data_IF_986895315750
#
_entry.id   IF_986895315750
#
_cell.length_a   1.000
_cell.length_b   1.000
_cell.length_c   1.000
_cell.angle_alpha   90.00
_cell.angle_beta   90.00
_cell.angle_gamma   90.00
#
_symmetry.space_group_name_H-M   'P 1'
#
loop_
_entity.id
_entity.type
_entity.pdbx_description
1 polymer ?
#
# COMPACT_ATOMS: atom_id res chain seq x y z
N UNK A 1 -2.49 -15.85 36.67
CA UNK A 1 -1.68 -14.43 36.47
C UNK A 1 -1.06 -14.68 35.45
N UNK A 2 -1.14 -14.74 34.42
CA UNK A 2 -0.51 -14.89 32.96
C UNK A 2 0.53 -13.52 33.19
N UNK A 3 1.82 -13.67 33.18
CA UNK A 3 3.32 -12.75 32.89
C UNK A 3 3.20 -12.20 31.55
N UNK A 4 2.92 -11.16 30.93
CA UNK A 4 2.68 -10.09 29.65
C UNK A 4 4.57 -10.03 29.61
N UNK A 5 5.38 -10.27 29.36
CA UNK A 5 6.44 -10.18 28.99
C UNK A 5 6.27 -9.48 27.59
N UNK A 6 7.03 -8.01 27.76
CA UNK A 6 7.45 -7.61 26.76
C UNK A 6 7.45 -7.41 25.65
N UNK A 7 6.01 -6.99 24.87
CA UNK A 7 6.23 -5.95 23.54
C UNK A 7 7.36 -4.88 23.92
N UNK A 8 8.84 -5.33 23.66
CA UNK A 8 9.62 -4.60 23.17
C UNK A 8 9.27 -3.70 21.80
N UNK A 9 9.45 -2.36 21.94
CA UNK A 9 8.97 -1.47 21.03
C UNK A 9 10.25 -1.88 20.29
N UNK A 10 9.98 -2.69 18.86
CA UNK A 10 10.50 -2.50 17.56
C UNK A 10 11.30 -1.12 17.33
N UNK A 11 12.77 -1.06 17.89
CA UNK A 11 13.21 0.38 17.51
C UNK A 11 13.43 0.43 15.75
N UNK A 12 12.62 1.60 15.58
CA UNK A 12 12.97 1.36 14.03
C UNK A 12 14.31 1.89 13.70
N UNK A 13 14.79 1.14 13.56
CA UNK A 13 16.60 0.66 13.34
C UNK A 13 16.62 1.60 11.92
N UNK A 14 17.51 2.70 12.48
CA UNK A 14 17.60 4.03 11.28
C UNK A 14 18.34 3.44 10.32
N UNK A 15 17.71 2.78 9.69
CA UNK A 15 18.48 1.95 8.88
C UNK A 15 19.45 2.57 8.02
N UNK A 16 21.03 2.01 7.83
CA UNK A 16 22.07 2.80 7.43
C UNK A 16 21.28 4.13 5.85
N UNK A 17 22.37 5.03 5.89
CA UNK A 17 21.52 5.93 4.88
C UNK A 17 21.85 4.78 3.36
N UNK A 18 21.02 4.84 2.79
CA UNK A 18 21.30 4.27 1.12
C UNK A 18 21.68 5.34 0.40
N UNK A 19 22.94 4.80 -0.18
CA UNK A 19 24.45 4.98 -1.19
C UNK A 19 23.66 5.28 -2.08
N UNK A 20 24.10 6.75 -2.72
CA UNK A 20 23.76 6.67 -4.27
C UNK A 20 24.43 6.12 -5.49
N UNK A 21 23.95 5.86 -6.24
CA UNK A 21 24.65 5.08 -7.39
C UNK A 21 25.68 5.95 -7.89
N UNK A 22 26.98 5.46 -8.07
CA UNK A 22 28.25 6.39 -8.13
C UNK A 22 28.54 6.37 -9.80
N UNK A 23 27.74 6.60 -10.33
CA UNK A 23 28.28 6.38 -12.13
C UNK A 23 27.59 7.89 -12.41
N UNK A 24 26.93 8.66 -11.70
CA UNK A 24 26.57 9.79 -12.08
C UNK A 24 27.38 10.62 -10.93
N UNK A 25 28.46 11.69 -11.26
CA UNK A 25 29.10 12.65 -10.53
C UNK A 25 28.37 13.85 -10.25
N UNK A 26 28.88 14.64 -9.36
CA UNK A 26 27.90 16.13 -8.69
C UNK A 26 27.64 16.95 -10.25
N UNK A 27 29.02 16.58 -11.15
CA UNK A 27 28.55 18.17 -12.19
C UNK A 27 27.55 17.11 -13.32
N UNK A 28 27.60 15.56 -13.63
CA UNK A 28 26.77 15.39 -14.47
C UNK A 28 25.30 15.33 -13.96
N UNK A 29 24.80 15.31 -12.24
CA UNK A 29 23.83 15.97 -11.55
C UNK A 29 23.46 17.13 -12.07
N UNK A 30 24.47 18.29 -12.01
CA UNK A 30 24.35 19.67 -12.55
C UNK A 30 23.69 19.82 -13.92
N UNK A 31 24.44 19.20 -14.70
CA UNK A 31 24.13 19.33 -16.31
C UNK A 31 22.78 18.80 -16.48
N UNK A 32 22.37 17.85 -15.72
CA UNK A 32 20.83 17.23 -16.14
C UNK A 32 20.05 18.41 -15.42
N UNK A 33 20.33 18.91 -14.27
CA UNK A 33 19.21 19.65 -13.81
C UNK A 33 19.29 21.70 -14.86
N UNK A 34 20.28 21.28 -15.09
CA UNK A 34 20.31 22.58 -16.37
C UNK A 34 19.42 22.40 -17.75
N UNK A 35 19.03 20.67 -18.17
CA UNK A 35 18.45 20.95 -19.31
C UNK A 35 17.01 20.29 -19.22
N UNK A 36 16.76 20.14 -17.57
CA UNK A 36 15.88 19.58 -17.14
C UNK A 36 14.45 20.73 -17.42
N UNK A 37 13.25 20.37 -17.98
CA UNK A 37 12.18 21.54 -18.07
C UNK A 37 11.22 21.08 -16.51
N UNK A 38 11.26 20.15 -15.67
CA UNK A 38 10.80 20.12 -14.49
C UNK A 38 11.08 20.81 -13.71
N UNK A 39 10.47 21.70 -12.78
CA UNK A 39 10.98 22.35 -11.62
C UNK A 39 11.13 21.47 -10.41
N UNK A 40 11.07 20.30 -10.18
CA UNK A 40 10.79 19.32 -9.35
C UNK A 40 12.14 18.76 -9.65
N UNK A 41 12.01 17.58 -10.85
CA UNK A 41 13.12 17.41 -10.80
C UNK A 41 14.38 18.10 -11.18
N UNK A 42 14.42 19.33 -11.27
CA UNK A 42 15.49 20.01 -11.18
C UNK A 42 16.08 20.58 -10.05
N UNK A 43 15.18 20.47 -8.87
CA UNK A 43 15.46 20.67 -7.11
C UNK A 43 15.81 19.44 -6.80
N UNK A 44 15.46 18.24 -7.30
CA UNK A 44 15.72 16.66 -6.78
C UNK A 44 17.42 16.28 -7.67
N UNK A 45 17.31 16.92 -8.90
CA UNK A 45 19.03 16.68 -9.41
C UNK A 45 19.73 17.13 -8.73
N UNK A 46 19.72 18.81 -8.32
CA UNK A 46 20.56 19.89 -7.41
C UNK A 46 21.08 19.10 -6.02
N UNK A 47 19.72 18.39 -5.16
CA UNK A 47 19.89 17.60 -3.85
C UNK A 47 20.45 16.90 -4.14
N UNK A 48 20.59 15.52 -5.08
CA UNK A 48 21.09 14.59 -5.35
C UNK A 48 23.04 14.54 -6.10
N UNK A 49 23.31 15.96 -6.06
CA UNK A 49 24.54 16.61 -6.70
C UNK A 49 25.54 16.64 -5.51
N UNK A 50 24.78 17.84 -4.39
CA UNK A 50 25.06 17.19 -2.99
C UNK A 50 25.97 16.38 -2.43
N UNK A 51 25.01 15.51 -2.47
CA UNK A 51 25.12 13.67 -1.80
C UNK A 51 26.42 13.27 -2.53
N UNK A 52 26.24 13.17 -4.07
CA UNK A 52 27.22 13.08 -5.41
C UNK A 52 28.53 13.50 -4.64
N UNK A 53 28.47 14.72 -4.24
CA UNK A 53 29.76 15.55 -3.93
C UNK A 53 30.19 15.45 -2.24
N UNK A 54 29.63 14.08 -1.99
CA UNK A 54 29.76 13.96 0.05
C UNK A 54 29.41 14.84 0.72
N UNK A 55 28.45 15.71 0.18
CA UNK A 55 27.69 16.68 1.28
C UNK A 55 26.00 15.62 1.91
N UNK A 56 26.02 16.18 2.79
CA UNK A 56 25.12 15.62 4.17
C UNK A 56 24.08 15.50 3.90
N UNK A 57 23.32 14.78 3.83
CA UNK A 57 21.84 14.86 3.68
C UNK A 57 20.80 15.57 4.37
N UNK A 58 21.41 16.61 4.84
CA UNK A 58 20.90 17.61 5.69
C UNK A 58 20.85 18.79 4.66
N UNK A 59 22.27 18.68 3.86
CA UNK A 59 22.38 20.17 3.25
C UNK A 59 20.95 19.68 1.71
N UNK A 60 21.05 18.38 1.74
CA UNK A 60 20.30 18.12 0.40
C UNK A 60 19.09 18.25 0.36
N UNK A 61 18.93 18.11 1.86
CA UNK A 61 17.17 18.23 2.15
C UNK A 61 16.45 19.77 1.93
N UNK A 62 17.83 20.73 2.59
CA UNK A 62 17.38 22.13 2.45
C UNK A 62 17.52 22.38 0.82
N UNK A 63 18.40 22.21 0.05
CA UNK A 63 18.68 22.46 -1.47
C UNK A 63 17.12 22.18 -1.86
N UNK A 64 16.37 20.69 -2.28
CA UNK A 64 15.90 20.35 -2.17
C UNK A 64 14.35 20.65 -1.61
N UNK A 65 14.09 21.49 -0.28
CA UNK A 65 13.00 21.86 0.12
C UNK A 65 12.21 21.16 1.29
N UNK A 66 12.78 19.90 1.47
CA UNK A 66 11.85 19.00 1.80
C UNK A 66 12.49 18.46 2.82
N UNK A 67 12.02 17.30 3.65
CA UNK A 67 12.52 16.36 4.69
C UNK A 67 13.53 15.46 4.54
N UNK A 68 14.18 14.93 5.26
CA UNK A 68 15.46 13.73 5.31
C UNK A 68 14.51 12.14 4.57
N UNK A 69 13.21 11.64 4.81
CA UNK A 69 13.02 10.59 4.51
C UNK A 69 12.50 11.29 3.11
N UNK A 70 12.19 11.97 2.25
CA UNK A 70 11.78 12.48 0.76
C UNK A 70 12.92 12.25 0.29
N UNK A 71 14.24 12.79 0.57
CA UNK A 71 15.83 12.43 0.23
C UNK A 71 16.00 11.01 -0.07
N UNK A 72 15.84 10.18 0.61
CA UNK A 72 16.03 9.01 1.13
C UNK A 72 15.29 8.39 -0.26
N UNK A 73 13.53 8.66 -0.27
CA UNK A 73 13.03 8.06 -1.23
C UNK A 73 13.51 7.95 -2.86
N UNK A 74 13.92 9.84 -2.97
CA UNK A 74 14.54 10.31 -4.39
C UNK A 74 15.57 9.08 -4.81
N UNK A 75 16.80 9.15 -3.53
CA UNK A 75 17.71 8.32 -3.81
C UNK A 75 17.37 7.16 -4.10
N UNK A 76 16.33 6.21 -3.46
CA UNK A 76 15.78 4.85 -3.72
C UNK A 76 15.54 4.93 -5.51
N UNK A 77 14.71 6.22 -5.96
CA UNK A 77 13.98 6.01 -6.73
C UNK A 77 14.94 6.16 -7.82
N UNK A 78 16.07 7.40 -7.77
CA UNK A 78 17.21 7.37 -8.83
C UNK A 78 18.14 6.25 -8.94
N UNK A 79 18.21 5.69 -7.90
CA UNK A 79 19.27 4.44 -7.94
C UNK A 79 18.34 3.18 -8.85
N UNK A 80 16.96 2.73 -8.70
CA UNK A 80 16.34 2.17 -9.91
C UNK A 80 15.94 2.75 -11.14
N UNK A 81 15.89 4.12 -11.30
CA UNK A 81 15.84 4.37 -12.78
C UNK A 81 16.02 5.05 -13.70
N UNK A 82 17.50 6.06 -12.52
CA UNK A 82 18.02 7.16 -13.06
C UNK A 82 17.30 8.41 -12.82
N UNK A 83 17.59 9.28 -14.24
CA UNK A 83 17.24 10.35 -13.69
C UNK A 83 15.29 10.37 -14.33
N UNK A 84 14.97 9.81 -14.54
CA UNK A 84 13.61 9.58 -15.68
C UNK A 84 12.77 9.26 -14.01
N UNK A 85 13.55 8.43 -12.95
CA UNK A 85 13.08 8.06 -11.35
C UNK A 85 12.35 9.39 -10.55
N UNK A 86 13.13 10.32 -11.23
CA UNK A 86 13.02 11.70 -10.47
C UNK A 86 11.72 12.74 -11.28
N UNK A 87 11.05 11.96 -12.35
CA UNK A 87 10.19 12.93 -13.04
C UNK A 87 9.18 12.33 -12.03
N UNK A 88 8.22 13.45 -11.73
CA UNK A 88 6.65 12.50 -11.21
C UNK A 88 5.91 11.53 -12.19
N UNK A 89 6.30 10.24 -11.59
CA UNK A 89 5.50 9.10 -11.54
C UNK A 89 3.98 9.25 -10.60
N UNK A 90 3.13 9.25 -11.25
CA UNK A 90 1.91 9.15 -10.29
C UNK A 90 1.84 8.42 -9.19
N UNK A 91 1.98 9.15 -8.04
CA UNK A 91 1.57 8.58 -6.86
C UNK A 91 1.21 7.24 -6.80
N UNK A 92 2.30 6.37 -6.44
CA UNK A 92 1.57 5.05 -5.76
C UNK A 92 0.64 5.03 -5.38
N UNK A 93 -1.01 5.08 -5.22
CA UNK A 93 -1.86 5.57 -4.68
C UNK A 93 -1.96 5.09 -3.39
N UNK A 94 -3.07 5.08 -2.65
CA UNK A 94 -2.68 4.67 -1.23
C UNK A 94 -2.58 2.96 -1.04
N UNK A 95 -1.87 2.64 -0.39
CA UNK A 95 -1.49 1.02 -0.26
C UNK A 95 -3.36 0.87 0.14
N UNK A 96 -3.44 -0.49 -0.93
CA UNK A 96 -4.38 -1.41 -0.62
C UNK A 96 -4.96 -2.09 0.79
N UNK A 97 -5.60 -1.77 1.39
CA UNK A 97 -5.67 -1.76 3.20
C UNK A 97 -6.03 -3.49 3.23
N UNK A 98 -5.73 -4.51 2.15
CA UNK A 98 -5.77 -6.24 1.98
C UNK A 98 -4.30 -6.31 0.81
N UNK A 99 -3.77 -6.64 1.45
CA UNK A 99 -2.35 -7.17 0.64
C UNK A 99 -2.69 -8.34 -0.07
N UNK A 100 -1.38 -9.22 -1.10
CA UNK A 100 -1.82 -10.24 -1.67
C UNK A 100 -2.38 -11.04 -1.01
N UNK A 101 -1.90 -11.77 -0.01
CA UNK A 101 -2.01 -13.04 0.73
C UNK A 101 -3.52 -12.86 1.43
N UNK A 102 -3.65 -11.72 1.46
CA UNK A 102 -5.21 -11.50 2.33
C UNK A 102 -6.30 -11.55 1.58
N UNK A 103 -5.97 -11.17 -0.01
CA UNK A 103 -6.64 -11.27 -0.78
C UNK A 103 -7.07 -12.57 -1.29
N UNK A 104 -5.89 -13.69 -1.30
CA UNK A 104 -5.87 -14.53 -1.71
C UNK A 104 -6.37 -15.56 -0.90
N UNK A 105 -6.29 -15.22 0.49
CA UNK A 105 -7.24 -15.82 1.62
C UNK A 105 -8.35 -15.73 1.24
N UNK A 106 -9.23 -14.62 1.50
CA UNK A 106 -10.93 -14.41 0.92
C UNK A 106 -11.27 -14.77 -0.49
N UNK A 107 -10.36 -14.96 -1.20
CA UNK A 107 -10.70 -15.64 -2.42
C UNK A 107 -11.04 -17.54 -2.39
N UNK A 108 -10.20 -18.22 -1.48
CA UNK A 108 -10.27 -19.46 -1.20
C UNK A 108 -11.62 -19.64 0.03
N UNK A 109 -11.62 -18.88 0.93
CA UNK A 109 -12.89 -18.23 2.12
C UNK A 109 -13.90 -18.79 0.93
N UNK A 110 -14.37 -18.07 -0.08
CA UNK A 110 -15.35 -17.17 -0.79
C UNK A 110 -15.46 -18.64 -2.08
N UNK A 111 -14.85 -19.43 -2.46
CA UNK A 111 -14.37 -20.82 -3.50
C UNK A 111 -14.49 -21.90 -2.60
N UNK A 112 -14.68 -21.81 -1.54
CA UNK A 112 -14.80 -23.10 -0.21
C UNK A 112 -16.04 -22.85 -0.20
N UNK A 113 -16.90 -22.40 -0.04
CA UNK A 113 -18.46 -21.59 -0.07
C UNK A 113 -18.53 -21.88 1.80
N UNK A 114 -19.51 -21.35 2.33
CA UNK A 114 -19.84 -21.75 3.73
C UNK A 114 -20.74 -22.92 3.86
N UNK A 115 -20.00 -23.30 4.80
CA UNK A 115 -20.22 -24.76 5.38
C UNK A 115 -21.22 -24.10 6.80
N UNK A 116 -22.80 -24.64 6.39
CA UNK A 116 -23.33 -24.11 7.96
C UNK A 116 -23.18 -25.00 8.92
N UNK A 117 -22.20 -26.25 8.89
CA UNK A 117 -21.64 -26.95 10.48
C UNK A 117 -20.61 -26.06 11.11
N UNK A 118 -20.24 -25.13 9.86
CA UNK A 118 -18.47 -24.18 10.76
C UNK A 118 -19.17 -22.82 10.49
N UNK A 119 -19.56 -22.06 9.98
CA UNK A 119 -19.73 -20.88 9.96
C UNK A 119 -21.26 -20.70 10.45
N UNK A 120 -22.22 -21.33 10.62
CA UNK A 120 -23.52 -20.69 11.07
C UNK A 120 -24.32 -20.19 9.66
N UNK A 121 -23.82 -20.25 8.69
CA UNK A 121 -24.48 -19.27 7.64
C UNK A 121 -24.42 -20.20 6.43
N UNK A 122 -25.59 -20.57 5.87
CA UNK A 122 -25.68 -21.03 4.56
C UNK A 122 -25.25 -20.23 2.91
N UNK A 123 -24.88 -18.74 3.51
CA UNK A 123 -24.62 -17.51 2.64
C UNK A 123 -23.59 -16.68 2.98
N UNK A 124 -21.75 -16.50 2.77
CA UNK A 124 -21.32 -15.55 3.08
C UNK A 124 -22.27 -13.95 3.37
N UNK A 125 -22.16 -13.28 3.99
CA UNK A 125 -22.43 -12.03 4.43
C UNK A 125 -20.98 -10.86 4.15
N UNK A 126 -21.35 -10.10 3.61
CA UNK A 126 -20.24 -9.37 4.24
C UNK A 126 -19.54 -8.93 5.60
N UNK A 127 -20.31 -8.74 6.25
CA UNK A 127 -20.50 -9.26 7.92
C UNK A 127 -19.75 -9.74 8.16
N UNK A 128 -19.97 -11.03 7.76
CA UNK A 128 -19.13 -12.22 7.81
C UNK A 128 -17.82 -12.40 7.58
N UNK A 129 -17.50 -12.46 6.61
CA UNK A 129 -16.33 -12.19 5.99
C UNK A 129 -15.30 -10.87 6.30
N UNK A 130 -15.71 -10.18 7.08
CA UNK A 130 -15.05 -9.15 7.69
C UNK A 130 -14.51 -9.43 9.07
N UNK A 131 -15.86 -10.39 9.67
CA UNK A 131 -15.32 -11.22 10.76
C UNK A 131 -14.43 -11.82 11.09
N UNK A 132 -13.94 -12.81 10.05
CA UNK A 132 -13.24 -13.90 9.55
C UNK A 132 -11.96 -13.18 9.67
N UNK A 133 -11.87 -11.82 8.70
CA UNK A 133 -10.46 -11.23 8.33
C UNK A 133 -10.15 -10.83 10.01
N UNK A 134 -10.70 -10.36 10.90
CA UNK A 134 -10.69 -9.91 12.16
C UNK A 134 -9.63 -11.23 12.57
N UNK A 135 -10.41 -12.38 12.82
CA UNK A 135 -10.41 -13.13 13.45
C UNK A 135 -8.89 -13.65 13.09
N UNK A 136 -9.17 -14.26 11.46
CA UNK A 136 -8.05 -15.34 11.30
C UNK A 136 -6.90 -14.17 10.33
N UNK A 137 -7.30 -13.01 10.18
CA UNK A 137 -5.63 -12.24 9.89
C UNK A 137 -5.53 -11.47 10.19
N UNK A 138 -6.21 -10.54 11.24
CA UNK A 138 -5.69 -9.57 11.92
C UNK A 138 -6.33 -8.05 11.33
N UNK A 139 -6.94 -8.25 10.64
CA UNK A 139 -7.27 -7.04 9.35
C UNK A 139 -8.50 -6.33 9.59
N UNK A 140 -9.02 -5.26 10.74
CA UNK A 140 -10.15 -4.71 10.46
C UNK A 140 -10.62 -3.45 9.34
N UNK A 141 -11.66 -4.48 8.65
CA UNK A 141 -11.75 -3.38 7.24
C UNK A 141 -13.41 -2.95 7.11
N UNK A 142 -13.67 -2.36 6.82
CA UNK A 142 -15.35 -2.09 6.64
C UNK A 142 -15.98 -2.42 5.84
N UNK A 143 -17.06 -2.96 5.80
CA UNK A 143 -17.99 -3.87 4.97
C UNK A 143 -17.87 -3.06 3.69
N UNK A 144 -17.84 -1.71 3.63
CA UNK A 144 -17.61 -0.54 2.34
C UNK A 144 -16.65 -0.99 1.59
N UNK A 145 -15.71 -0.84 2.18
CA UNK A 145 -14.28 -1.48 1.66
C UNK A 145 -13.68 -2.84 1.47
N UNK A 146 -14.70 -3.90 2.02
CA UNK A 146 -14.65 -5.14 1.69
C UNK A 146 -15.22 -5.40 0.55
N UNK A 147 -16.57 -4.76 0.35
CA UNK A 147 -17.53 -4.54 -0.70
C UNK A 147 -16.58 -4.23 -2.57
N UNK A 148 -15.60 -3.11 -2.21
CA UNK A 148 -14.98 -2.51 -3.17
C UNK A 148 -13.56 -3.56 -3.21
N UNK A 149 -12.83 -4.36 -2.94
CA UNK A 149 -12.13 -5.40 -2.89
C UNK A 149 -12.78 -6.22 -3.95
N UNK A 150 -13.87 -6.83 -3.34
CA UNK A 150 -14.95 -8.16 -3.62
C UNK A 150 -15.03 -7.45 -5.11
N UNK A 151 -15.25 -6.38 -5.44
CA UNK A 151 -15.85 -6.08 -6.95
C UNK A 151 -14.61 -6.29 -7.63
N UNK A 152 -13.46 -5.26 -7.66
CA UNK A 152 -12.23 -5.59 -7.78
C UNK A 152 -11.58 -7.06 -8.27
N UNK A 153 -11.78 -7.64 -7.32
CA UNK A 153 -11.40 -9.19 -7.46
C UNK A 153 -12.25 -9.73 -8.84
N UNK A 154 -13.51 -9.36 -8.43
CA UNK A 154 -14.29 -9.80 -10.22
C UNK A 154 -15.35 -10.92 -9.05
N UNK A 155 -15.73 -10.60 -7.69
CA UNK A 155 -16.69 -10.99 -7.54
C UNK A 155 -18.01 -10.01 -7.74
N UNK A 156 -19.15 -10.54 -7.15
CA UNK A 156 -20.72 -10.01 -7.52
C UNK A 156 -21.05 -10.27 -6.40
N UNK A 157 -22.24 -9.39 -5.62
CA UNK A 157 -23.11 -9.72 -5.00
C UNK A 157 -24.03 -10.97 -5.35
N UNK A 158 -24.12 -12.04 -5.09
CA UNK A 158 -25.27 -12.44 -5.66
C UNK A 158 -26.61 -11.70 -4.83
N UNK A 159 -27.61 -11.61 -5.29
CA UNK A 159 -28.92 -11.51 -4.77
C UNK A 159 -29.60 -12.56 -4.90
N UNK A 160 -30.06 -13.11 -3.87
CA UNK A 160 -31.26 -14.13 -4.20
C UNK A 160 -32.49 -13.09 -4.19
N UNK A 161 -33.81 -13.37 -5.39
CA UNK A 161 -34.87 -12.01 -5.07
C UNK A 161 -35.94 -12.65 -4.00
N UNK A 162 -36.10 -11.95 -3.58
CA UNK A 162 -37.02 -12.15 -2.19
C UNK A 162 -37.82 -12.62 -2.46
N UNK A 163 -38.25 -13.73 -2.59
CA UNK A 163 -39.70 -14.49 -2.12
C UNK A 163 -40.75 -14.11 -1.51
N UNK A 164 -41.68 -13.13 -1.69
CA UNK A 164 -42.58 -12.56 -1.16
C UNK A 164 -43.34 -13.76 0.06
N UNK A 165 -43.24 -13.57 1.41
CA UNK A 165 -43.65 -13.97 2.04
C UNK A 165 -45.72 -13.81 2.06
N UNK A 166 -46.19 -13.46 1.42
CA UNK A 166 -47.63 -13.37 1.03
C UNK A 166 -48.37 -13.80 -0.32
N UNK A 167 -47.87 -15.13 -0.61
CA UNK A 167 -48.68 -15.98 -1.35
C UNK A 167 -49.62 -16.68 -0.63
N UNK A 168 -50.93 -16.07 -0.06
CA UNK A 168 -52.11 -17.24 0.60
C UNK A 168 -52.56 -18.50 -0.06
N UNK A 169 -52.28 -19.78 0.65
CA UNK A 169 -52.27 -20.94 -0.04
C UNK A 169 -53.82 -20.86 0.00
N UNK A 170 -54.68 -20.29 0.22
CA UNK A 170 -56.27 -20.37 -0.01
C UNK A 170 -56.78 -18.75 -1.01
N UNK A 171 -56.13 -19.17 -2.20
CA UNK A 171 -57.78 -19.17 -2.71
C UNK A 171 -58.42 -20.50 -3.69
N UNK A 172 -59.67 -20.94 -3.27
CA UNK A 172 -60.15 -21.65 -4.32
C UNK A 172 -61.16 -21.03 -5.18
#
# INVERSE_FOLDING_TARGET
>A
MIHFSGLEPEEDVMAAPVPLRSDYGAEALRALAKVSRNPAQIRLLLALSVISAGGSRLEAAEIGGVGLQTVRDWVLAFNAAGPDGLIDGKAPGARPRLNAGQRDFLKALIEQGSTSAAHGVVRWRLCDLAQILVEDQSVSISEQTLSRVLRAMGYRKLSARPRHHAQDPDAA
#
